data_IF_197773233405
#
_entry.id   IF_197773233405
#
_cell.length_a   1.000
_cell.length_b   1.000
_cell.length_c   1.000
_cell.angle_alpha   90.00
_cell.angle_beta   90.00
_cell.angle_gamma   90.00
#
_symmetry.space_group_name_H-M   'P 1'
#
loop_
_entity.id
_entity.type
_entity.pdbx_description
1 polymer ?
#
# COMPACT_ATOMS: atom_id res chain seq x y z
N UNK A 1 0.10 -35.53 9.97
CA UNK A 1 0.99 -34.33 9.39
C UNK A 1 -0.29 -32.84 8.73
N UNK A 2 -0.44 -31.94 9.88
CA UNK A 2 -2.06 -31.25 9.45
C UNK A 2 -1.00 -30.11 8.43
N UNK A 3 -1.00 -30.38 6.88
CA UNK A 3 0.30 -29.66 6.55
C UNK A 3 -1.39 -28.12 6.12
N UNK A 4 -2.67 -27.70 6.37
CA UNK A 4 -3.43 -26.79 6.17
C UNK A 4 -3.02 -25.89 6.83
N UNK A 5 -2.29 -26.36 8.16
CA UNK A 5 -1.93 -24.85 9.02
C UNK A 5 -0.43 -24.39 8.52
N UNK A 6 0.38 -25.35 8.02
CA UNK A 6 1.38 -25.14 7.18
C UNK A 6 1.30 -23.74 6.18
N UNK A 7 0.24 -24.17 5.28
CA UNK A 7 -0.02 -23.64 4.47
C UNK A 7 -0.36 -22.11 4.51
N UNK A 8 -1.45 -22.06 5.62
CA UNK A 8 -2.06 -20.78 5.87
C UNK A 8 -1.34 -19.62 6.64
N UNK A 9 0.09 -20.52 7.24
CA UNK A 9 0.86 -19.55 7.30
C UNK A 9 2.10 -18.89 6.92
N UNK A 10 2.07 -20.11 5.78
CA UNK A 10 2.97 -19.46 4.74
C UNK A 10 2.83 -18.36 4.06
N UNK A 11 0.92 -18.44 4.17
CA UNK A 11 0.65 -17.07 2.78
C UNK A 11 0.04 -16.26 4.09
N UNK A 12 -0.38 -16.19 5.23
CA UNK A 12 -0.15 -14.36 5.92
C UNK A 12 1.12 -14.47 6.10
N UNK A 13 1.92 -14.99 6.14
CA UNK A 13 3.71 -14.43 6.70
C UNK A 13 3.92 -13.72 4.84
N UNK A 14 3.46 -14.20 3.44
CA UNK A 14 3.57 -13.30 2.70
C UNK A 14 3.30 -12.62 2.42
N UNK A 15 1.59 -12.13 2.66
CA UNK A 15 0.64 -11.28 2.73
C UNK A 15 1.34 -10.38 3.80
N UNK A 16 2.04 -10.59 5.06
CA UNK A 16 2.86 -9.43 5.64
C UNK A 16 3.71 -8.86 5.22
N UNK A 17 4.56 -9.45 4.96
CA UNK A 17 5.67 -8.99 3.95
C UNK A 17 5.45 -8.06 2.57
N UNK A 18 4.25 -8.22 1.76
CA UNK A 18 4.03 -8.01 0.89
C UNK A 18 3.04 -6.77 0.80
N UNK A 19 2.60 -6.40 2.41
CA UNK A 19 1.51 -5.35 2.75
C UNK A 19 1.90 -3.78 2.41
N UNK A 20 3.15 -3.63 2.24
CA UNK A 20 3.99 -2.25 1.79
C UNK A 20 3.33 -2.33 0.28
N UNK A 21 4.15 -3.42 -0.37
CA UNK A 21 3.91 -3.07 -1.92
C UNK A 21 2.45 -3.59 -2.49
N UNK A 22 1.76 -4.05 -1.67
CA UNK A 22 0.08 -3.79 -2.18
C UNK A 22 -0.43 -2.54 -1.59
N UNK A 23 -0.23 -1.60 -0.41
CA UNK A 23 -0.90 -0.61 -0.39
C UNK A 23 0.30 0.19 -1.37
N UNK A 24 1.41 0.55 -1.74
CA UNK A 24 1.81 0.93 -2.86
C UNK A 24 0.74 0.74 -4.43
N UNK A 25 0.68 -0.49 -4.69
CA UNK A 25 -0.27 -0.95 -5.76
C UNK A 25 -1.46 0.02 -6.15
N UNK A 26 -2.18 -0.28 -4.73
CA UNK A 26 -3.73 0.21 -4.25
C UNK A 26 -3.48 1.79 -4.40
N UNK A 27 -2.62 2.38 -4.06
CA UNK A 27 -2.23 3.92 -3.76
C UNK A 27 -2.12 4.31 -5.24
N UNK A 28 -1.31 3.46 -6.18
CA UNK A 28 -0.66 4.18 -7.78
C UNK A 28 -1.88 3.82 -8.62
N UNK A 29 -3.09 2.72 -8.75
CA UNK A 29 -3.79 2.43 -8.97
C UNK A 29 -5.16 3.28 -8.46
N UNK A 30 -5.55 4.00 -7.49
CA UNK A 30 -6.22 5.14 -7.25
C UNK A 30 -5.72 6.40 -7.59
N UNK A 31 -4.85 6.93 -7.72
CA UNK A 31 -3.77 7.85 -8.39
C UNK A 31 -4.41 7.57 -9.78
N UNK A 32 -3.69 6.79 -10.48
CA UNK A 32 -4.28 6.64 -12.58
C UNK A 32 -5.06 6.06 -12.53
N UNK A 33 -5.57 4.97 -11.95
CA UNK A 33 -6.88 4.43 -12.63
C UNK A 33 -8.23 5.31 -12.26
N UNK A 34 -8.00 6.43 -11.40
CA UNK A 34 -9.41 7.23 -10.42
C UNK A 34 -9.28 8.54 -11.38
N UNK A 35 -8.14 8.72 -11.35
CA UNK A 35 -7.88 9.89 -12.37
C UNK A 35 -8.49 9.75 -13.92
N UNK A 36 -7.91 8.43 -14.28
CA UNK A 36 -8.38 8.27 -16.11
C UNK A 36 -9.72 7.96 -16.00
N UNK A 37 -10.32 7.12 -15.50
CA UNK A 37 -11.88 6.78 -14.93
C UNK A 37 -12.84 8.40 -14.67
N UNK A 38 -12.40 9.01 -14.04
CA UNK A 38 -12.91 10.71 -13.70
C UNK A 38 -12.92 11.20 -14.93
N UNK A 39 -11.71 11.65 -15.29
CA UNK A 39 -11.49 12.10 -16.47
C UNK A 39 -12.58 11.46 -17.76
N UNK A 40 -12.47 10.05 -17.84
CA UNK A 40 -13.47 9.35 -19.18
C UNK A 40 -14.72 9.74 -19.05
N UNK A 41 -15.27 10.14 -17.62
CA UNK A 41 -16.86 10.13 -17.23
C UNK A 41 -17.14 11.91 -17.33
N UNK A 42 -16.30 12.71 -17.00
CA UNK A 42 -16.98 13.84 -17.10
C UNK A 42 -17.42 13.79 -15.46
N UNK A 43 -17.27 12.92 -14.63
CA UNK A 43 -18.12 12.61 -13.32
C UNK A 43 -17.72 13.94 -12.17
N UNK A 44 -16.75 14.41 -12.29
CA UNK A 44 -16.22 15.92 -10.97
C UNK A 44 -15.70 16.45 -11.33
N UNK A 45 -15.82 17.29 -10.75
CA UNK A 45 -14.93 18.94 -10.91
C UNK A 45 -13.09 18.20 -11.31
N UNK A 46 -12.06 18.61 -11.72
CA UNK A 46 -11.09 18.44 -11.24
C UNK A 46 -10.01 19.07 -10.04
N UNK A 47 -10.81 20.39 -9.55
CA UNK A 47 -10.10 20.25 -8.01
C UNK A 47 -10.57 19.41 -7.05
N UNK A 48 -11.65 18.37 -7.31
CA UNK A 48 -12.05 17.49 -6.28
C UNK A 48 -11.48 16.21 -6.48
N UNK A 49 -10.68 15.62 -7.41
CA UNK A 49 -10.22 14.88 -7.95
C UNK A 49 -9.02 14.78 -7.56
N UNK A 50 -8.46 15.99 -7.41
CA UNK A 50 -6.87 16.34 -6.86
C UNK A 50 -6.83 15.89 -5.49
N UNK A 51 -8.14 16.74 -4.80
CA UNK A 51 -8.07 16.30 -3.24
C UNK A 51 -8.54 14.65 -3.31
N UNK A 52 -9.22 14.35 -3.67
CA UNK A 52 -9.75 12.52 -3.40
C UNK A 52 -8.32 11.98 -3.57
N UNK A 53 -7.08 12.06 -4.48
CA UNK A 53 -6.06 11.82 -4.89
C UNK A 53 -5.60 12.12 -3.36
N UNK A 54 -5.06 12.88 -3.33
CA UNK A 54 -4.03 13.61 -2.29
C UNK A 54 -4.56 12.86 -1.14
N UNK A 55 -6.12 12.92 -0.18
CA UNK A 55 -6.85 12.14 0.35
C UNK A 55 -6.33 10.45 0.71
N UNK A 56 -6.18 10.10 -0.59
CA UNK A 56 -6.49 8.24 -0.35
C UNK A 56 -5.04 8.33 -0.26
N UNK A 57 -3.95 9.21 -0.98
CA UNK A 57 -2.51 8.72 -1.13
C UNK A 57 -1.83 9.01 0.76
N UNK A 58 -2.54 9.93 1.14
CA UNK A 58 -2.43 10.06 2.68
C UNK A 58 -2.60 9.13 3.73
N UNK A 59 -4.09 8.55 2.97
CA UNK A 59 -4.28 7.24 4.06
C UNK A 59 -3.31 6.26 3.60
N UNK A 60 -2.65 6.06 2.89
CA UNK A 60 -2.41 5.13 2.20
C UNK A 60 -1.09 4.75 3.10
N UNK A 61 -0.24 5.82 2.73
CA UNK A 61 0.85 6.52 3.13
C UNK A 61 1.07 6.12 4.87
N UNK A 62 -0.07 6.67 5.39
CA UNK A 62 0.36 6.73 7.05
C UNK A 62 0.04 5.22 7.21
N UNK A 63 -1.17 4.84 6.34
CA UNK A 63 -1.42 3.04 6.99
C UNK A 63 0.08 2.11 6.50
N UNK A 64 0.84 2.73 5.82
CA UNK A 64 2.25 2.07 5.68
C UNK A 64 3.18 1.90 6.83
N UNK A 65 3.72 3.21 7.03
CA UNK A 65 4.06 4.03 8.33
C UNK A 65 3.78 3.10 9.61
N UNK A 66 2.93 3.03 9.96
CA UNK A 66 1.84 2.30 11.10
C UNK A 66 2.29 0.99 10.59
N UNK A 67 2.21 0.29 9.65
CA UNK A 67 2.74 -1.33 9.40
C UNK A 67 4.01 -1.06 9.63
N UNK A 68 4.71 -0.69 9.23
CA UNK A 68 6.48 -0.59 9.52
C UNK A 68 6.79 -0.02 11.22
N UNK A 69 6.24 0.51 11.34
CA UNK A 69 6.36 1.19 13.07
C UNK A 69 6.12 0.00 13.95
N UNK A 70 4.77 -0.52 13.81
CA UNK A 70 4.09 -1.57 14.72
C UNK A 70 3.96 -2.65 13.90
N UNK A 71 4.91 -3.34 13.21
CA UNK A 71 4.58 -4.89 12.63
C UNK A 71 3.96 -6.11 13.25
N UNK A 72 3.83 -6.01 14.81
CA UNK A 72 3.77 -7.02 15.45
C UNK A 72 2.37 -7.14 15.60
N UNK A 73 1.24 -6.40 15.81
CA UNK A 73 -0.10 -5.99 15.62
C UNK A 73 -0.75 -6.77 14.60
N UNK A 74 -0.06 -6.18 13.37
CA UNK A 74 -0.38 -6.36 12.13
C UNK A 74 -0.08 -8.06 11.65
N UNK A 75 0.98 -8.59 12.17
CA UNK A 75 1.27 -9.81 11.59
C UNK A 75 0.94 -11.05 12.22
N UNK A 76 0.40 -10.06 13.58
CA UNK A 76 -0.50 -11.24 14.67
C UNK A 76 -2.20 -11.12 13.93
N UNK A 77 -2.55 -10.20 13.31
CA UNK A 77 -3.86 -9.90 12.88
C UNK A 77 -3.94 -10.73 11.31
N UNK A 78 -2.76 -10.99 10.49
CA UNK A 78 -2.67 -12.04 9.48
C UNK A 78 -1.90 -13.05 9.45
N UNK A 79 -1.16 -13.29 10.46
CA UNK A 79 -1.03 -15.16 10.56
C UNK A 79 -1.58 -15.69 11.67
N UNK A 80 -2.35 -15.11 12.71
CA UNK A 80 -2.81 -15.50 13.80
C UNK A 80 -1.64 -16.18 14.93
N UNK A 81 -0.37 -15.87 15.03
CA UNK A 81 0.24 -16.40 15.61
C UNK A 81 1.56 -15.57 15.58
N UNK A 82 2.33 -16.17 16.71
CA UNK A 82 3.67 -14.86 16.48
C UNK A 82 4.96 -15.67 15.76
N UNK A 83 5.43 -14.48 15.18
CA UNK A 83 6.63 -15.80 14.29
C UNK A 83 7.81 -16.52 14.81
N UNK A 84 8.31 -17.44 14.07
CA UNK A 84 9.63 -18.35 14.79
C UNK A 84 10.39 -17.24 14.91
N UNK A 85 11.20 -17.51 16.54
CA UNK A 85 11.93 -16.88 16.60
C UNK A 85 13.01 -16.83 15.67
N UNK A 86 13.35 -18.10 15.03
CA UNK A 86 14.75 -18.39 13.94
C UNK A 86 14.57 -17.00 12.98
N UNK A 87 13.19 -16.73 12.75
CA UNK A 87 12.96 -15.86 11.39
C UNK A 87 12.34 -14.98 11.91
N UNK A 88 12.43 -14.74 12.79
CA UNK A 88 11.01 -12.98 13.03
C UNK A 88 11.93 -11.90 12.68
N UNK A 89 13.55 -11.75 12.81
CA UNK A 89 14.25 -10.68 12.69
C UNK A 89 14.90 -10.28 10.93
N UNK A 90 14.63 -11.58 10.26
CA UNK A 90 14.30 -11.44 8.43
C UNK A 90 13.04 -10.85 8.08
N UNK A 91 11.81 -11.70 8.94
CA UNK A 91 10.52 -11.73 8.11
C UNK A 91 10.38 -9.98 8.71
N UNK A 92 10.86 -9.32 9.97
CA UNK A 92 10.07 -8.02 9.84
C UNK A 92 11.76 -7.14 9.51
N UNK A 93 12.58 -7.51 8.68
CA UNK A 93 13.45 -6.43 8.72
C UNK A 93 13.09 -6.60 6.57
N UNK A 94 12.52 -7.40 6.31
CA UNK A 94 12.15 -7.51 5.04
C UNK A 94 10.71 -6.72 4.64
N UNK A 95 9.68 -7.24 5.68
CA UNK A 95 8.64 -6.29 5.90
C UNK A 95 8.97 -4.91 6.12
N UNK A 96 9.99 -3.85 6.94
CA UNK A 96 9.85 -2.82 7.20
C UNK A 96 11.05 -2.42 5.76
N UNK A 97 11.92 -2.72 5.08
CA UNK A 97 12.66 -2.40 3.94
C UNK A 97 11.85 -2.26 2.82
N UNK A 98 10.29 -3.72 2.33
CA UNK A 98 9.60 -3.37 1.40
C UNK A 98 8.72 -2.27 1.65
N UNK A 99 8.33 -1.96 2.58
CA UNK A 99 7.64 -0.89 3.47
C UNK A 99 8.18 0.62 3.09
N UNK A 100 8.81 0.12 3.59
CA UNK A 100 9.83 1.92 3.36
C UNK A 100 10.33 2.19 1.97
N UNK A 101 10.44 1.51 1.21
CA UNK A 101 10.77 1.64 -0.26
C UNK A 101 9.28 1.75 -1.19
N UNK A 102 8.40 1.35 -0.63
CA UNK A 102 7.02 1.83 -0.62
C UNK A 102 6.87 2.75 -0.86
N UNK A 103 7.01 3.13 0.67
CA UNK A 103 6.00 4.91 0.99
C UNK A 103 7.47 5.68 0.40
N UNK A 104 8.60 5.32 0.13
CA UNK A 104 8.85 6.53 -0.92
C UNK A 104 8.53 6.64 -2.24
N UNK A 105 7.68 5.31 -2.82
CA UNK A 105 7.59 4.91 -3.72
C UNK A 105 6.01 6.19 -3.95
N UNK A 106 5.18 5.37 -3.09
CA UNK A 106 4.00 6.44 -2.76
C UNK A 106 4.22 8.31 -2.77
N UNK A 107 5.06 8.58 -2.29
CA UNK A 107 5.27 9.79 -2.05
C UNK A 107 5.67 10.52 -3.72
N UNK A 108 6.74 9.74 -4.22
CA UNK A 108 7.39 10.23 -5.43
C UNK A 108 6.10 10.46 -6.22
N UNK A 109 4.99 9.17 -6.42
CA UNK A 109 4.16 9.08 -7.30
C UNK A 109 3.07 10.45 -7.25
N UNK A 110 3.09 10.90 -5.33
CA UNK A 110 1.71 11.67 -5.48
C UNK A 110 2.49 12.93 -5.46
N UNK A 111 3.66 12.92 -5.45
CA UNK A 111 4.07 14.32 -5.75
C UNK A 111 3.92 14.90 -7.38
N UNK A 112 4.22 13.44 -8.18
CA UNK A 112 4.17 13.29 -9.52
C UNK A 112 2.64 13.54 -9.96
N UNK A 113 1.49 13.54 -9.39
CA UNK A 113 0.06 13.60 -9.54
C UNK A 113 0.05 15.06 -9.23
N UNK A 114 0.41 15.46 -8.45
CA UNK A 114 0.16 17.26 -7.52
C UNK A 114 0.58 17.86 -8.90
N UNK A 115 1.81 17.73 -9.69
CA UNK A 115 2.00 18.44 -10.88
C UNK A 115 2.23 18.53 -11.67
N UNK A 116 1.05 17.55 -12.15
CA UNK A 116 0.68 17.04 -13.76
C UNK A 116 -0.99 17.44 -13.57
N UNK A 117 -1.23 18.20 -14.16
CA UNK A 117 -3.08 18.23 -14.65
C UNK A 117 -3.52 17.42 -14.91
N UNK A 118 -4.18 16.32 -14.54
CA UNK A 118 -4.07 15.17 -15.03
C UNK A 118 -5.37 15.07 -16.15
N UNK A 119 -6.11 15.63 -16.29
CA UNK A 119 -7.26 15.65 -17.34
C UNK A 119 -7.14 16.99 -18.94
N UNK A 120 -6.03 18.05 -18.67
CA UNK A 120 -5.30 18.87 -19.45
C UNK A 120 -4.47 18.08 -20.60
N UNK A 121 -4.21 17.18 -20.69
CA UNK A 121 -3.29 16.17 -21.40
C UNK A 121 -4.66 15.94 -22.40
N UNK A 122 -5.64 15.71 -22.15
CA UNK A 122 -6.88 14.59 -23.26
C UNK A 122 -7.44 15.75 -23.85
N UNK A 123 -7.37 17.18 -23.70
CA UNK A 123 -7.74 18.04 -24.34
C UNK A 123 -7.29 18.66 -25.60
#
# INVERSE_FOLDING_TARGET
MDDRNSSQQMIGTLVFILTGPILWAADLTAIYGGQSSLCAFEALPQGVVGWLVIATSVVLILADIVAIVSPLPLFNLLVGRPPPPDQRDFILGAMRGLGTLSALAMLYFTLAAVLLPACEQLR
#
